data_IF_455942844458
#
_entry.id   IF_455942844458
#
_cell.length_a   1.000
_cell.length_b   1.000
_cell.length_c   1.000
_cell.angle_alpha   90.00
_cell.angle_beta   90.00
_cell.angle_gamma   90.00
#
_symmetry.space_group_name_H-M   'P 1'
#
loop_
_entity.id
_entity.type
_entity.pdbx_description
1 polymer ?
#
# COMPACT_ATOMS: atom_id res chain seq x y z
N UNK A 1 -0.45 -25.06 -13.47
CA UNK A 1 -0.51 -23.79 -12.81
C UNK A 1 1.37 -23.69 -12.12
N UNK A 2 1.75 -22.71 -12.52
CA UNK A 2 2.69 -22.07 -11.87
C UNK A 2 2.87 -20.87 -12.67
N UNK A 3 2.14 -19.73 -12.14
CA UNK A 3 2.81 -18.31 -12.23
C UNK A 3 3.54 -17.75 -10.44
N UNK A 4 4.32 -17.70 -10.45
CA UNK A 4 4.71 -17.90 -9.32
C UNK A 4 5.21 -16.58 -9.26
N UNK A 5 3.64 -16.19 -8.59
CA UNK A 5 3.54 -14.35 -8.21
C UNK A 5 5.04 -13.65 -7.47
N UNK A 6 5.67 -12.87 -7.33
CA UNK A 6 6.68 -12.31 -6.47
C UNK A 6 5.88 -10.75 -5.90
N UNK A 7 6.05 -11.20 -4.51
CA UNK A 7 6.25 -9.96 -3.99
C UNK A 7 7.47 -9.41 -3.24
N UNK A 8 7.13 -8.01 -3.35
CA UNK A 8 8.13 -6.95 -2.75
C UNK A 8 7.86 -6.88 -1.54
N UNK A 9 8.58 -6.87 -0.16
CA UNK A 9 9.01 -6.80 0.77
C UNK A 9 10.06 -5.42 0.71
N UNK A 10 9.04 -4.42 1.41
CA UNK A 10 9.45 -3.06 2.06
C UNK A 10 10.23 -3.42 3.13
N UNK A 11 11.13 -2.97 3.66
CA UNK A 11 11.24 -1.97 4.95
C UNK A 11 12.81 -2.25 5.75
N UNK A 12 12.94 -1.80 6.79
CA UNK A 12 14.35 -1.48 7.33
C UNK A 12 15.48 -2.64 7.68
N UNK A 13 15.80 -2.62 7.11
CA UNK A 13 17.24 -4.08 7.18
C UNK A 13 17.81 -3.83 8.55
N UNK A 14 18.36 -2.82 9.06
CA UNK A 14 18.96 -2.66 9.51
C UNK A 14 18.53 -2.44 11.29
N UNK A 15 17.45 -2.31 11.34
CA UNK A 15 16.54 -2.85 12.87
C UNK A 15 15.72 -4.70 12.93
N UNK A 16 15.22 -4.51 11.41
CA UNK A 16 14.56 -5.37 11.22
C UNK A 16 14.84 -6.84 10.46
N UNK A 17 16.24 -6.56 10.56
CA UNK A 17 16.50 -8.15 9.26
C UNK A 17 15.82 -9.60 10.20
N UNK A 18 15.74 -9.53 11.39
CA UNK A 18 15.09 -10.72 12.07
C UNK A 18 13.49 -11.28 11.34
N UNK A 19 12.88 -10.30 11.24
CA UNK A 19 11.38 -10.28 11.20
C UNK A 19 11.04 -10.40 9.70
N UNK A 20 12.39 -9.38 9.29
CA UNK A 20 11.62 -9.68 7.74
C UNK A 20 12.35 -10.65 6.84
N UNK A 21 13.21 -11.06 7.42
CA UNK A 21 14.07 -12.77 6.71
C UNK A 21 12.70 -13.74 7.27
N UNK A 22 12.71 -13.91 8.30
CA UNK A 22 11.12 -14.43 8.53
C UNK A 22 9.95 -14.31 7.53
N UNK A 23 9.56 -12.97 7.48
CA UNK A 23 8.47 -13.13 6.55
C UNK A 23 8.79 -13.10 5.16
N UNK A 24 10.01 -13.20 4.46
CA UNK A 24 10.40 -13.32 3.88
C UNK A 24 10.52 -15.26 3.18
N UNK A 25 11.04 -15.95 4.22
CA UNK A 25 10.91 -17.49 4.29
C UNK A 25 9.21 -17.93 4.47
N UNK A 26 8.22 -17.20 5.03
CA UNK A 26 7.18 -17.56 5.24
C UNK A 26 6.50 -17.56 3.36
N UNK A 27 6.53 -16.40 3.04
CA UNK A 27 6.35 -16.25 1.63
C UNK A 27 6.91 -17.07 0.62
N UNK A 28 8.13 -17.85 1.07
CA UNK A 28 8.81 -18.48 -0.09
C UNK A 28 8.44 -19.74 0.32
N UNK A 29 8.29 -20.53 1.23
CA UNK A 29 7.81 -21.72 1.85
C UNK A 29 6.12 -22.09 1.35
N UNK A 30 4.78 -20.95 0.76
CA UNK A 30 4.10 -21.17 -0.01
C UNK A 30 4.38 -20.94 -1.09
N UNK A 31 5.28 -21.10 -1.75
CA UNK A 31 5.56 -21.22 -3.23
C UNK A 31 5.44 -19.89 -3.99
N UNK A 32 5.45 -18.92 -3.23
CA UNK A 32 5.17 -17.23 -3.76
C UNK A 32 7.36 -17.03 -4.07
N UNK A 33 7.54 -16.12 -5.21
CA UNK A 33 8.73 -15.51 -5.00
C UNK A 33 8.66 -14.06 -4.29
N UNK A 34 9.91 -13.38 -3.63
CA UNK A 34 10.31 -12.59 -2.43
C UNK A 34 11.38 -11.72 -3.46
N UNK A 35 11.16 -10.54 -3.97
CA UNK A 35 12.39 -9.57 -3.70
C UNK A 35 12.24 -8.34 -2.66
N UNK A 36 13.41 -7.94 -2.22
CA UNK A 36 13.50 -7.27 -0.51
C UNK A 36 14.05 -5.95 -1.34
N UNK A 37 13.41 -4.95 -0.57
CA UNK A 37 13.80 -3.09 -0.83
C UNK A 37 14.25 -3.16 0.50
N UNK A 38 15.65 -2.66 1.00
CA UNK A 38 16.43 -1.84 2.19
C UNK A 38 15.89 -0.37 2.09
N UNK A 39 14.97 -0.02 3.10
CA UNK A 39 14.70 1.59 3.48
C UNK A 39 16.06 2.02 4.71
N UNK A 40 16.75 1.67 5.51
CA UNK A 40 17.69 1.51 6.44
C UNK A 40 18.76 2.94 5.87
N UNK A 41 18.42 3.78 6.85
CA UNK A 41 19.23 4.79 6.76
C UNK A 41 20.73 4.77 7.33
N UNK A 42 21.10 4.12 8.70
CA UNK A 42 22.13 4.58 9.41
C UNK A 42 23.01 3.11 9.35
N UNK A 43 22.04 2.15 10.14
CA UNK A 43 22.68 0.60 9.59
C UNK A 43 22.95 -0.35 8.46
N UNK A 44 23.02 -1.56 8.63
CA UNK A 44 23.64 -2.31 7.44
C UNK A 44 22.25 -3.42 7.47
N UNK A 45 21.63 -4.14 6.44
CA UNK A 45 21.21 -5.64 6.92
C UNK A 45 22.30 -6.56 7.24
N UNK A 46 21.34 -7.84 7.92
CA UNK A 46 22.23 -8.44 8.17
C UNK A 46 22.27 -10.06 7.15
N UNK A 47 22.29 -9.48 5.74
CA UNK A 47 22.26 -10.50 4.70
C UNK A 47 21.83 -9.60 3.26
N UNK A 48 21.84 -10.19 2.58
CA UNK A 48 21.91 -9.22 0.68
C UNK A 48 20.26 -9.29 0.78
N UNK A 49 19.98 -7.77 -0.02
CA UNK A 49 18.57 -7.39 -0.12
C UNK A 49 18.89 -7.24 -1.84
N UNK A 50 17.74 -7.62 -2.55
CA UNK A 50 17.68 -7.03 -3.90
C UNK A 50 17.86 -5.63 -4.73
N UNK A 51 17.30 -5.08 -3.69
CA UNK A 51 17.84 -3.64 -3.49
C UNK A 51 17.81 -2.84 -2.77
N UNK A 52 19.22 -2.38 -2.46
CA UNK A 52 19.87 -1.44 -1.36
C UNK A 52 19.48 -0.31 -1.09
N UNK A 53 19.74 0.26 -0.03
CA UNK A 53 19.45 1.49 0.64
C UNK A 53 20.07 2.80 -0.24
N UNK A 54 21.21 2.11 -0.94
CA UNK A 54 21.85 3.18 -1.98
C UNK A 54 21.06 2.99 -3.34
N UNK A 55 20.46 1.67 -3.36
CA UNK A 55 19.61 2.31 -4.45
C UNK A 55 18.16 2.63 -4.58
N UNK A 56 17.40 2.75 -3.81
CA UNK A 56 16.54 3.79 -2.88
C UNK A 56 17.11 5.15 -2.79
N UNK A 57 18.10 5.86 -2.05
CA UNK A 57 18.50 6.70 -2.20
C UNK A 57 18.43 7.62 -3.78
N UNK A 58 19.30 6.40 -4.32
CA UNK A 58 19.80 6.78 -6.23
C UNK A 58 18.27 6.67 -6.89
N UNK A 59 17.31 7.00 -6.56
CA UNK A 59 16.20 6.72 -7.17
C UNK A 59 15.36 8.01 -6.81
N UNK A 60 15.94 8.51 -5.70
CA UNK A 60 15.69 9.62 -4.98
C UNK A 60 16.22 10.71 -5.98
N UNK A 61 17.26 10.82 -6.24
CA UNK A 61 18.33 11.29 -7.36
C UNK A 61 19.30 11.95 -5.89
N UNK A 62 19.54 11.51 -4.55
CA UNK A 62 20.71 11.52 -3.79
C UNK A 62 20.96 10.30 -3.21
N UNK A 63 22.96 11.07 -2.34
CA UNK A 63 23.28 9.34 -2.17
C UNK A 63 23.27 9.40 -0.51
N UNK A 64 23.63 7.99 0.16
CA UNK A 64 23.31 8.11 1.15
C UNK A 64 23.91 9.12 2.51
N UNK A 65 24.67 9.37 1.72
CA UNK A 65 25.99 10.65 2.38
C UNK A 65 25.28 11.79 2.69
N UNK A 66 24.13 12.21 1.83
CA UNK A 66 22.91 13.36 1.83
C UNK A 66 21.78 13.13 2.78
N UNK A 67 21.65 11.64 2.89
CA UNK A 67 20.08 10.88 3.62
C UNK A 67 20.63 11.20 4.80
N UNK A 68 21.84 11.17 5.10
CA UNK A 68 22.27 10.92 6.35
C UNK A 68 23.10 12.40 7.10
N UNK A 69 23.37 13.30 6.34
CA UNK A 69 23.62 14.69 6.12
C UNK A 69 22.37 15.60 6.96
N UNK A 70 21.00 14.88 6.54
CA UNK A 70 19.88 15.83 7.09
C UNK A 70 20.21 16.17 8.64
N UNK A 71 20.31 14.95 9.12
CA UNK A 71 20.96 15.03 10.73
C UNK A 71 19.88 14.93 11.67
N UNK A 72 18.26 14.42 10.94
CA UNK A 72 17.16 14.12 11.84
C UNK A 72 16.43 13.21 11.18
N UNK A 73 15.80 11.74 11.89
CA UNK A 73 15.24 10.74 11.67
C UNK A 73 14.24 11.13 10.30
N UNK A 74 13.57 12.11 10.59
CA UNK A 74 12.26 12.18 9.77
C UNK A 74 12.58 12.59 8.28
N UNK A 75 13.27 13.92 8.27
CA UNK A 75 14.02 14.33 7.10
C UNK A 75 14.65 12.70 6.23
N UNK A 76 15.43 12.35 6.60
CA UNK A 76 16.13 11.22 5.78
C UNK A 76 15.36 10.05 5.66
N UNK A 77 14.14 10.06 6.33
CA UNK A 77 13.28 9.01 6.25
C UNK A 77 12.36 9.43 4.76
N UNK A 78 11.64 10.96 4.86
CA UNK A 78 11.19 11.41 3.68
C UNK A 78 11.89 11.13 2.27
N UNK A 79 13.32 11.13 2.35
CA UNK A 79 13.94 11.34 1.32
C UNK A 79 14.00 9.60 0.82
N UNK A 80 14.48 9.14 1.78
CA UNK A 80 14.30 7.25 1.61
C UNK A 80 12.86 7.17 1.03
N UNK A 81 11.54 7.55 1.45
CA UNK A 81 10.50 7.07 1.02
C UNK A 81 10.24 7.53 -0.40
N UNK A 82 10.67 8.89 -0.76
CA UNK A 82 10.93 9.53 -2.27
C UNK A 82 11.21 8.32 -3.14
N UNK A 83 12.38 8.16 -2.56
CA UNK A 83 13.66 6.99 -3.33
C UNK A 83 12.60 5.86 -3.71
N UNK A 84 12.19 5.14 -2.52
CA UNK A 84 11.39 4.03 -2.20
C UNK A 84 9.66 3.80 -2.98
N UNK A 85 8.83 5.17 -3.51
CA UNK A 85 8.56 5.27 -4.07
C UNK A 85 8.41 5.31 -5.53
N UNK A 86 9.57 5.97 -6.28
CA UNK A 86 10.61 5.78 -7.26
C UNK A 86 11.25 4.62 -7.22
N UNK A 87 11.50 4.05 -7.21
CA UNK A 87 12.29 2.65 -7.35
C UNK A 87 11.18 2.29 -7.19
N UNK A 88 9.89 1.43 -6.62
CA UNK A 88 8.50 0.45 -6.39
C UNK A 88 7.86 1.10 -7.78
N UNK A 89 7.63 2.23 -8.45
CA UNK A 89 6.93 2.64 -9.16
C UNK A 89 7.59 2.10 -10.72
N UNK A 90 9.39 2.35 -11.02
CA UNK A 90 10.01 1.84 -11.86
C UNK A 90 9.68 0.42 -11.40
N UNK A 91 9.83 -0.58 -10.85
CA UNK A 91 9.90 -1.76 -10.90
C UNK A 91 8.51 -2.20 -11.12
N UNK A 92 7.15 -1.74 -10.54
CA UNK A 92 6.21 -2.36 -11.29
C UNK A 92 6.00 -2.07 -12.53
N UNK A 93 6.11 -0.90 -13.12
CA UNK A 93 6.37 -0.64 -14.72
C UNK A 93 6.91 -1.57 -15.12
N UNK A 94 7.80 -2.63 -14.86
CA UNK A 94 8.42 -3.38 -15.53
C UNK A 94 7.85 -4.75 -15.04
N UNK A 95 6.97 -4.84 -14.17
CA UNK A 95 6.16 -6.27 -13.79
C UNK A 95 7.21 -6.89 -13.30
N UNK A 96 8.13 -6.53 -12.45
CA UNK A 96 9.21 -7.35 -11.61
C UNK A 96 8.47 -7.65 -10.78
N UNK A 97 7.29 -7.31 -9.70
CA UNK A 97 6.40 -7.73 -9.06
C UNK A 97 5.07 -7.63 -8.94
N UNK A 98 3.96 -8.39 -8.27
CA UNK A 98 2.42 -8.40 -8.40
C UNK A 98 2.06 -7.90 -7.06
N UNK A 99 2.39 -7.58 -5.96
CA UNK A 99 2.05 -7.32 -4.78
C UNK A 99 3.42 -7.25 -4.15
N UNK A 100 2.57 -6.27 -2.91
CA UNK A 100 3.79 -4.92 -2.05
C UNK A 100 3.53 -5.69 -0.50
N UNK A 101 3.83 -5.86 0.61
CA UNK A 101 4.14 -6.20 2.06
C UNK A 101 4.95 -5.48 2.29
N UNK A 102 4.90 -4.39 3.48
CA UNK A 102 5.73 -3.72 4.63
C UNK A 102 5.75 -3.56 5.72
N UNK A 103 6.78 -3.59 6.73
CA UNK A 103 6.36 -3.69 8.40
C UNK A 103 7.34 -2.26 8.93
N UNK A 104 6.97 -1.57 10.04
CA UNK A 104 7.29 -0.58 10.65
C UNK A 104 6.39 -0.40 11.68
N UNK A 105 7.53 0.65 12.54
CA UNK A 105 7.37 1.31 13.35
C UNK A 105 6.25 2.57 12.59
N UNK A 106 6.02 3.66 13.47
CA UNK A 106 5.85 4.96 13.02
C UNK A 106 5.88 5.86 11.81
N UNK A 107 7.42 5.75 11.71
CA UNK A 107 8.16 6.21 10.26
C UNK A 107 8.37 5.21 9.56
N UNK A 108 8.28 3.94 9.58
CA UNK A 108 8.42 2.89 8.86
C UNK A 108 6.93 2.91 8.15
N UNK A 109 5.59 2.84 8.81
CA UNK A 109 4.42 3.06 8.55
C UNK A 109 4.34 3.95 7.86
N UNK A 110 4.93 5.59 7.97
CA UNK A 110 4.38 6.67 6.91
C UNK A 110 4.91 6.27 5.66
N UNK A 111 6.45 5.97 5.24
CA UNK A 111 6.70 5.24 4.08
C UNK A 111 6.44 4.47 3.80
N UNK A 112 5.84 3.41 4.47
CA UNK A 112 5.16 2.41 3.77
C UNK A 112 3.29 2.75 3.07
N UNK A 113 3.11 3.55 3.57
CA UNK A 113 1.70 4.04 2.83
C UNK A 113 2.42 5.23 2.04
N UNK A 114 3.04 6.01 1.52
CA UNK A 114 3.81 6.60 0.48
C UNK A 114 4.00 5.63 -0.90
N UNK A 115 4.69 4.13 -0.40
CA UNK A 115 5.05 2.98 -1.36
C UNK A 115 3.46 2.26 -1.55
N UNK A 116 2.86 2.30 -0.67
CA UNK A 116 1.49 1.60 -1.01
C UNK A 116 0.53 2.38 -2.02
N UNK A 117 0.17 3.79 -1.64
CA UNK A 117 -0.32 4.90 -3.01
C UNK A 117 0.41 5.00 -4.15
N UNK A 118 2.05 4.87 -4.25
CA UNK A 118 2.08 4.47 -5.59
C UNK A 118 1.89 3.84 -6.42
N UNK A 119 1.47 2.35 -5.94
CA UNK A 119 0.51 1.22 -6.74
C UNK A 119 -0.43 1.89 -7.58
N UNK A 120 -0.98 1.01 -8.48
CA UNK A 120 -2.43 1.46 -8.92
C UNK A 120 -3.42 0.59 -8.15
N UNK A 121 -5.00 0.86 -7.90
CA UNK A 121 -5.71 -0.06 -7.70
C UNK A 121 -6.10 -1.52 -8.34
N UNK A 122 -5.95 -2.44 -7.41
CA UNK A 122 -6.11 -3.74 -7.87
C UNK A 122 -4.68 -4.20 -7.67
N UNK A 123 -3.65 -3.77 -7.52
CA UNK A 123 -2.72 -4.50 -6.69
C UNK A 123 -2.73 -4.62 -5.29
N UNK A 124 -2.26 -5.77 -4.66
CA UNK A 124 -2.45 -6.24 -3.29
C UNK A 124 -1.22 -5.37 -2.72
N UNK A 125 -1.66 -4.30 -1.43
CA UNK A 125 -0.68 -3.37 -0.77
C UNK A 125 -1.16 -4.04 1.00
N UNK A 126 0.06 -4.85 1.59
CA UNK A 126 -0.13 -4.89 2.85
C UNK A 126 0.93 -4.56 3.64
N UNK A 127 0.25 -3.49 4.57
CA UNK A 127 1.07 -2.70 5.75
C UNK A 127 0.80 -3.65 7.07
N UNK A 128 2.32 -4.16 7.27
CA UNK A 128 2.05 -4.26 9.37
C UNK A 128 2.63 -3.35 9.98
N UNK A 129 1.35 -2.51 10.71
CA UNK A 129 2.03 -1.25 11.37
C UNK A 129 1.51 -1.86 13.00
N UNK A 130 2.34 -0.97 13.63
CA UNK A 130 1.93 -0.76 15.08
C UNK A 130 1.27 0.19 15.54
N UNK A 131 0.92 0.96 14.51
CA UNK A 131 0.06 2.33 14.70
C UNK A 131 -0.79 2.01 13.27
N UNK A 132 -1.38 0.88 12.95
CA UNK A 132 -2.63 0.42 12.34
C UNK A 132 -4.04 1.04 13.07
N UNK A 133 -4.85 1.07 12.04
CA UNK A 133 -6.31 1.78 13.14
C UNK A 133 -6.08 3.10 14.01
N UNK A 134 -4.73 3.43 14.13
CA UNK A 134 -4.57 4.31 14.90
C UNK A 134 -5.17 6.12 14.19
N UNK A 135 -5.41 7.14 15.14
CA UNK A 135 -6.18 8.49 14.21
C UNK A 135 -4.62 9.25 14.02
N UNK A 136 -3.52 8.63 14.35
CA UNK A 136 -2.47 9.26 14.04
C UNK A 136 -1.92 9.18 12.65
N UNK A 137 -3.17 8.00 11.90
CA UNK A 137 -2.88 7.93 10.21
C UNK A 137 -4.14 8.93 9.84
N UNK A 138 -3.99 9.58 9.03
CA UNK A 138 -4.80 10.58 8.50
C UNK A 138 -5.42 9.74 7.02
N UNK A 139 -6.35 10.17 6.71
CA UNK A 139 -7.34 9.23 6.06
C UNK A 139 -6.67 9.66 4.21
N UNK A 140 -5.77 10.75 3.97
CA UNK A 140 -5.43 11.11 2.54
C UNK A 140 -4.11 10.12 2.24
N UNK A 141 -3.66 9.90 3.93
CA UNK A 141 -2.15 8.67 3.38
C UNK A 141 -2.64 7.34 3.03
N UNK A 142 -4.41 6.77 3.04
CA UNK A 142 -4.61 5.50 3.02
C UNK A 142 -4.33 5.49 1.72
N UNK A 143 -3.97 4.44 0.66
CA UNK A 143 -4.77 3.76 -0.90
C UNK A 143 -5.92 3.16 -0.43
N UNK A 144 -7.03 3.38 -1.83
CA UNK A 144 -8.30 3.09 -1.47
C UNK A 144 -8.42 1.55 -1.51
N UNK A 145 -7.24 0.65 -1.58
CA UNK A 145 -7.63 -0.42 -1.51
C UNK A 145 -6.74 -1.09 -0.87
N UNK A 146 -5.81 -0.21 0.04
CA UNK A 146 -4.73 -0.63 1.44
C UNK A 146 -5.38 -2.03 2.22
N UNK A 147 -4.42 -2.85 2.33
CA UNK A 147 -4.76 -3.71 3.69
C UNK A 147 -3.65 -3.61 4.77
N UNK A 148 -4.08 -3.34 5.97
CA UNK A 148 -3.62 -3.16 6.98
C UNK A 148 -3.92 -4.29 8.31
N UNK A 149 -2.55 -4.50 8.57
CA UNK A 149 -2.32 -5.51 10.27
C UNK A 149 -1.92 -4.87 10.84
N UNK A 150 -2.57 -5.06 12.42
CA UNK A 150 -2.30 -4.33 13.56
C UNK A 150 -0.80 -5.31 14.00
N UNK A 151 0.04 -4.77 14.42
CA UNK A 151 1.22 -5.49 14.80
C UNK A 151 1.39 -5.37 16.35
N UNK A 152 0.33 -5.22 17.08
CA UNK A 152 -0.02 -5.17 18.71
C UNK A 152 1.22 -5.08 19.60
N UNK A 153 2.52 -6.09 19.10
CA UNK A 153 3.33 -6.44 19.86
C UNK A 153 4.40 -7.31 19.42
N UNK A 154 6.00 -7.44 20.20
CA UNK A 154 6.61 -7.93 19.24
C UNK A 154 7.36 -7.16 18.56
N UNK A 155 7.72 -5.33 18.73
CA UNK A 155 8.27 -4.58 18.63
C UNK A 155 10.04 -4.92 18.59
N UNK A 156 10.63 -5.83 19.30
CA UNK A 156 11.64 -5.69 19.32
C UNK A 156 12.12 -7.42 19.05
N UNK A 157 12.96 -8.51 18.37
CA UNK A 157 12.88 -9.49 17.97
C UNK A 157 11.81 -10.32 17.56
N UNK A 158 12.21 -11.11 16.96
CA UNK A 158 11.54 -12.28 16.79
C UNK A 158 11.25 -13.36 17.64
N UNK A 159 9.72 -12.97 18.47
CA UNK A 159 9.17 -14.11 19.08
C UNK A 159 8.10 -14.12 18.78
N UNK A 160 7.31 -15.26 19.95
CA UNK A 160 6.09 -16.43 18.89
C UNK A 160 4.75 -15.31 18.96
N UNK A 161 4.47 -14.27 19.27
CA UNK A 161 3.74 -13.32 19.23
C UNK A 161 3.94 -12.67 17.75
N UNK A 162 5.24 -12.15 17.60
CA UNK A 162 5.81 -11.45 16.23
C UNK A 162 5.75 -12.45 15.12
N UNK A 163 5.93 -13.68 15.11
CA UNK A 163 5.87 -15.00 14.19
C UNK A 163 4.27 -15.27 13.85
N UNK A 164 3.61 -15.05 14.80
CA UNK A 164 1.62 -15.61 14.50
C UNK A 164 1.42 -14.29 13.67
N UNK A 165 1.73 -13.00 13.89
CA UNK A 165 1.33 -11.76 13.08
C UNK A 165 1.63 -12.07 11.80
N UNK A 166 3.09 -12.09 11.33
CA UNK A 166 3.75 -12.23 10.44
C UNK A 166 3.39 -13.59 9.29
N UNK A 167 3.50 -14.26 9.96
CA UNK A 167 2.62 -15.57 8.85
C UNK A 167 1.44 -15.76 8.51
N UNK A 168 0.83 -14.68 9.49
CA UNK A 168 -1.02 -14.55 8.87
C UNK A 168 -0.63 -13.17 7.49
N UNK A 169 0.32 -12.44 8.17
CA UNK A 169 0.58 -11.67 6.89
C UNK A 169 1.34 -11.79 5.89
N UNK A 170 2.24 -13.16 5.70
CA UNK A 170 2.77 -13.66 4.66
C UNK A 170 1.38 -14.40 3.96
N UNK A 171 0.42 -15.17 4.96
CA UNK A 171 -0.51 -15.72 4.05
C UNK A 171 -1.53 -15.01 3.33
N UNK A 172 -1.74 -13.78 3.54
CA UNK A 172 -2.68 -12.66 3.21
C UNK A 172 -2.42 -11.81 1.88
N UNK A 173 -0.92 -11.26 1.82
CA UNK A 173 -0.52 -11.40 0.72
C UNK A 173 -0.09 -12.11 -0.29
N UNK A 174 0.28 -13.23 -0.19
CA UNK A 174 0.33 -14.59 -1.22
C UNK A 174 -0.89 -14.84 -1.85
N UNK A 175 -1.99 -15.04 -0.42
CA UNK A 175 -3.40 -15.17 -1.05
C UNK A 175 -3.91 -14.39 -2.03
N UNK A 176 -3.57 -13.24 -1.46
CA UNK A 176 -4.21 -11.63 -2.26
C UNK A 176 -3.63 -11.98 -3.75
N UNK A 177 -2.22 -11.69 -3.98
CA UNK A 177 -1.63 -11.63 -5.63
C UNK A 177 -2.23 -12.84 -6.23
N UNK A 178 -2.46 -13.64 -5.54
CA UNK A 178 -3.04 -15.46 -6.69
C UNK A 178 -4.32 -15.03 -6.99
N UNK A 179 -5.31 -14.17 -6.18
CA UNK A 179 -7.00 -14.87 -6.49
C UNK A 179 -7.29 -12.98 -6.63
N UNK A 180 -6.64 -12.03 -6.64
CA UNK A 180 -7.19 -10.52 -6.98
C UNK A 180 -7.55 -10.33 -8.46
N UNK A 181 -8.56 -10.01 -8.62
CA UNK A 181 -9.10 -9.62 -9.93
C UNK A 181 -9.10 -8.06 -10.05
N UNK A 182 -8.20 -7.53 -11.09
CA UNK A 182 -7.59 -6.52 -10.87
C UNK A 182 -9.27 -5.14 -12.04
N UNK A 183 -9.04 -4.46 -11.55
CA UNK A 183 -10.38 -3.78 -12.26
C UNK A 183 -10.47 -4.04 -13.46
N UNK A 184 -11.32 -3.92 -14.24
CA UNK A 184 -11.80 -4.31 -15.67
C UNK A 184 -11.92 -2.82 -16.01
N UNK A 185 -11.79 -3.04 -17.35
CA UNK A 185 -11.96 -0.99 -18.06
C UNK A 185 -12.48 -1.63 -19.28
N UNK A 186 -13.29 -2.36 -19.42
CA UNK A 186 -14.64 -2.51 -20.71
C UNK A 186 -15.26 -1.43 -20.64
N UNK A 187 -16.10 -0.76 -19.38
CA UNK A 187 -16.99 0.05 -19.39
C UNK A 187 -16.11 1.77 -19.32
N UNK A 188 -16.70 2.28 -19.34
CA UNK A 188 -16.85 3.56 -18.89
C UNK A 188 -17.12 3.75 -17.08
N UNK A 189 -16.04 4.01 -16.68
CA UNK A 189 -16.62 3.93 -15.17
C UNK A 189 -16.97 5.50 -14.89
N UNK A 190 -18.33 5.96 -14.00
CA UNK A 190 -18.89 7.17 -13.55
C UNK A 190 -18.55 6.57 -11.98
N UNK A 191 -17.57 7.73 -10.98
CA UNK A 191 -17.84 7.80 -9.93
C UNK A 191 -19.05 7.82 -9.47
N UNK A 192 -19.69 7.63 -8.12
CA UNK A 192 -20.47 8.73 -7.42
C UNK A 192 -20.85 8.21 -5.46
N UNK A 193 -20.64 9.67 -5.00
CA UNK A 193 -20.96 9.42 -3.75
C UNK A 193 -22.29 9.75 -2.92
N UNK A 194 -22.60 9.13 -1.89
CA UNK A 194 -23.38 8.27 -1.15
C UNK A 194 -23.29 8.29 0.30
N UNK A 195 -24.58 8.29 1.22
CA UNK A 195 -24.72 7.94 2.56
C UNK A 195 -25.46 6.61 2.13
N UNK A 196 -25.65 5.69 1.32
CA UNK A 196 -25.89 4.25 1.28
C UNK A 196 -27.57 4.15 1.18
N UNK A 197 -28.27 3.22 0.76
CA UNK A 197 -29.92 3.06 0.54
C UNK A 197 -31.13 3.79 2.02
N UNK A 198 -30.26 3.28 3.15
CA UNK A 198 -31.02 3.65 4.01
C UNK A 198 -30.89 5.67 4.49
N UNK A 199 -30.23 6.09 3.57
CA UNK A 199 -30.24 7.93 3.73
C UNK A 199 -30.58 8.37 2.10
N UNK A 200 -29.78 8.30 1.52
CA UNK A 200 -30.08 8.90 0.36
C UNK A 200 -30.51 7.53 -0.94
N UNK A 201 -31.37 7.92 -1.98
CA UNK A 201 -32.32 6.85 -2.89
C UNK A 201 -31.69 7.10 -4.54
N UNK A 202 -31.21 7.85 -4.26
CA UNK A 202 -30.64 8.63 -6.09
C UNK A 202 -30.05 6.96 -6.80
N UNK A 203 -28.72 6.14 -5.85
CA UNK A 203 -28.02 5.49 -6.83
C UNK A 203 -28.99 4.54 -7.18
N UNK A 204 -29.84 4.19 -6.30
CA UNK A 204 -30.98 3.15 -6.74
C UNK A 204 -31.75 3.37 -8.05
N UNK A 205 -31.79 3.88 -8.38
CA UNK A 205 -32.68 4.52 -9.72
C UNK A 205 -31.18 4.76 -10.36
N UNK A 206 -30.68 5.66 -10.47
CA UNK A 206 -29.33 5.96 -11.82
C UNK A 206 -28.23 4.95 -11.72
N UNK A 207 -28.03 3.76 -10.94
CA UNK A 207 -27.09 2.71 -11.13
C UNK A 207 -27.52 2.01 -12.33
N UNK A 208 -29.17 1.40 -12.48
CA UNK A 208 -29.26 0.57 -13.42
C UNK A 208 -29.50 1.45 -14.97
N UNK A 209 -30.19 2.16 -15.12
CA UNK A 209 -30.22 3.42 -15.78
C UNK A 209 -29.08 3.76 -16.19
N UNK A 210 -28.05 4.09 -15.71
CA UNK A 210 -26.63 3.90 -16.52
C UNK A 210 -25.51 3.10 -16.87
N UNK A 211 -26.13 2.06 -16.16
CA UNK A 211 -25.89 0.56 -16.55
C UNK A 211 -26.20 0.09 -17.87
N UNK A 212 -27.84 0.53 -18.43
CA UNK A 212 -28.47 0.15 -19.52
C UNK A 212 -27.78 0.99 -20.48
N UNK A 213 -26.90 1.83 -20.45
CA UNK A 213 -26.43 2.97 -21.39
C UNK A 213 -24.98 2.90 -21.77
N UNK A 214 -24.49 1.12 -20.91
CA UNK A 214 -23.18 1.30 -21.27
C UNK A 214 -21.89 1.63 -20.13
N UNK A 215 -22.48 2.25 -19.15
CA UNK A 215 -21.32 2.67 -18.02
C UNK A 215 -21.42 1.85 -16.70
N UNK A 216 -20.24 1.91 -16.24
CA UNK A 216 -19.73 1.17 -15.44
C UNK A 216 -20.08 2.27 -14.29
N UNK A 217 -20.99 1.88 -12.62
CA UNK A 217 -20.81 2.40 -11.50
C UNK A 217 -19.99 2.34 -10.25
N UNK A 218 -19.02 2.92 -9.94
CA UNK A 218 -18.63 2.83 -8.20
C UNK A 218 -18.92 3.60 -7.68
N UNK A 219 -19.78 3.59 -6.33
CA UNK A 219 -20.49 4.06 -5.15
C UNK A 219 -19.80 4.13 -3.97
N UNK A 220 -19.17 5.47 -4.32
CA UNK A 220 -18.47 5.82 -2.58
C UNK A 220 -19.16 6.47 -1.34
N UNK A 221 -19.08 5.44 0.21
CA UNK A 221 -19.76 6.03 1.15
C UNK A 221 -18.74 7.18 1.56
N UNK A 222 -19.64 8.49 1.75
CA UNK A 222 -19.11 9.87 1.88
C UNK A 222 -19.19 9.95 3.73
N UNK A 223 -18.07 9.09 3.95
CA UNK A 223 -17.99 9.65 5.79
C UNK A 223 -16.43 9.64 5.77
N UNK A 224 -15.75 10.73 5.03
CA UNK A 224 -13.87 10.54 4.90
C UNK A 224 -13.29 9.86 4.19
N UNK A 225 -13.24 8.13 4.55
CA UNK A 225 -12.17 7.66 4.01
C UNK A 225 -13.18 6.90 2.39
N UNK A 226 -14.35 7.52 2.14
CA UNK A 226 -14.93 7.08 0.94
C UNK A 226 -14.74 7.79 -0.09
N UNK A 227 -14.88 9.08 0.51
CA UNK A 227 -14.72 10.42 -0.52
C UNK A 227 -12.73 10.63 -0.71
N UNK A 228 -12.03 10.52 0.23
CA UNK A 228 -10.79 10.24 -0.02
C UNK A 228 -10.22 9.61 -1.37
N UNK A 229 -10.86 7.90 -0.91
CA UNK A 229 -10.71 7.32 -1.86
C UNK A 229 -11.45 7.88 -3.45
N UNK A 230 -12.48 8.40 -3.69
CA UNK A 230 -13.14 8.86 -4.52
C UNK A 230 -12.15 9.69 -4.99
N UNK A 231 -11.91 10.60 -4.72
CA UNK A 231 -10.65 12.21 -4.98
C UNK A 231 -9.44 11.24 -5.68
N UNK A 232 -9.00 10.60 -4.61
CA UNK A 232 -7.57 9.88 -5.52
C UNK A 232 -8.09 8.97 -7.01
N UNK A 233 -9.25 8.43 -6.95
CA UNK A 233 -9.55 7.86 -8.26
C UNK A 233 -10.05 8.68 -9.57
N UNK A 234 -10.55 9.61 -8.96
CA UNK A 234 -10.89 10.85 -9.57
C UNK A 234 -9.48 11.59 -10.50
N UNK A 235 -8.66 11.84 -9.17
CA UNK A 235 -7.09 12.34 -9.30
C UNK A 235 -6.14 11.66 -10.47
N UNK A 236 -6.87 10.36 -10.33
CA UNK A 236 -5.97 9.34 -11.59
C UNK A 236 -6.75 9.02 -12.87
N UNK A 237 -7.67 9.95 -13.06
CA UNK A 237 -8.75 9.81 -14.71
C UNK A 237 -9.35 8.64 -14.07
N UNK A 238 -9.47 7.82 -13.38
CA UNK A 238 -10.53 6.68 -13.08
C UNK A 238 -11.83 6.79 -13.34
N UNK A 239 -12.36 8.00 -13.73
CA UNK A 239 -13.95 7.98 -13.77
C UNK A 239 -14.32 8.97 -15.31
N UNK A 240 -14.57 8.37 -15.65
CA UNK A 240 -15.43 9.24 -17.10
C UNK A 240 -16.51 10.74 -16.70
N UNK A 241 -17.02 10.47 -15.40
CA UNK A 241 -17.52 11.04 -14.96
C UNK A 241 -17.97 11.26 -13.69
N UNK A 242 -18.25 12.31 -12.42
CA UNK A 242 -18.43 12.27 -11.31
C UNK A 242 -19.92 13.32 -10.82
N UNK A 243 -20.25 11.75 -9.94
CA UNK A 243 -21.90 12.67 -9.35
C UNK A 243 -21.54 12.55 -8.14
N UNK A 244 -21.07 13.60 -7.70
CA UNK A 244 -20.83 13.87 -6.09
C UNK A 244 -22.01 14.70 -5.63
N UNK A 245 -22.93 14.01 -5.11
CA UNK A 245 -24.32 14.35 -4.79
C UNK A 245 -24.05 14.07 -3.26
N UNK A 246 -22.91 13.25 -2.63
CA UNK A 246 -23.02 13.48 -0.82
C UNK A 246 -21.55 14.47 -0.65
N UNK A 247 -21.89 15.75 -0.87
CA UNK A 247 -21.09 16.69 -0.36
C UNK A 247 -20.26 16.81 1.54
N UNK A 248 -20.89 16.15 2.21
CA UNK A 248 -21.20 16.55 3.32
C UNK A 248 -19.92 16.49 3.94
N UNK A 249 -19.02 15.59 3.82
CA UNK A 249 -17.62 15.44 3.98
C UNK A 249 -16.68 17.51 4.21
N UNK A 250 -17.29 17.87 3.54
CA UNK A 250 -16.65 19.74 3.76
C UNK A 250 -17.12 20.62 4.86
N UNK A 251 -18.32 19.59 5.77
CA UNK A 251 -18.80 19.95 6.72
C UNK A 251 -18.88 19.23 8.30
N UNK A 252 -17.66 18.43 8.23
CA UNK A 252 -17.07 17.47 9.20
C UNK A 252 -16.23 17.91 10.12
#
# INVERSE_FOLDING_TARGET
MSYDKTILIVGAYDTKSDELIYLAERILSQGAKVLTMDISVLGDPKGEVDYSKQDVASAAGVTMEQVIATGDENSAMQLMAQGAVALTKKLFAKNTFDGMISMGGTMGTDLALDVARALPLGVPKYVISTIAFSSLIPPERLAADIQMILWAGGLYGLNSICKSSLSQAAGAVTGAVRAVEPPQKERPLIGMTSFGRSCLKYMVTLKPALEDRGYEIAVFHATGMGGRAFESMAAERGFVAVMDFAPQELGN
#
